data_IF_109844616695
#
_entry.id   IF_109844616695
#
_cell.length_a   1.000
_cell.length_b   1.000
_cell.length_c   1.000
_cell.angle_alpha   90.00
_cell.angle_beta   90.00
_cell.angle_gamma   90.00
#
_symmetry.space_group_name_H-M   'P 1'
#
loop_
_entity.id
_entity.type
_entity.pdbx_description
1 polymer ?
#
# COMPACT_ATOMS: atom_id res chain seq x y z
N UNK A 1 20.83 -5.36 -12.42
CA UNK A 1 20.74 -5.21 -11.11
C UNK A 1 19.12 -5.10 -11.00
N UNK A 2 18.49 -5.93 -10.25
CA UNK A 2 16.84 -5.92 -10.02
C UNK A 2 16.93 -3.97 -9.21
N UNK A 3 15.76 -3.65 -9.87
CA UNK A 3 15.69 -2.33 -9.62
C UNK A 3 14.66 -2.34 -8.32
N UNK A 4 15.17 -1.64 -7.20
CA UNK A 4 14.90 -1.79 -5.76
C UNK A 4 13.47 -0.80 -5.79
N UNK A 5 12.19 -1.75 -4.75
CA UNK A 5 11.17 -1.41 -4.44
C UNK A 5 10.84 -0.85 -3.42
N UNK A 6 10.42 0.53 -3.14
CA UNK A 6 10.32 0.95 -1.82
C UNK A 6 8.74 1.12 -1.71
N UNK A 7 8.43 0.73 -0.41
CA UNK A 7 7.06 0.40 0.28
C UNK A 7 6.85 1.54 1.06
N UNK A 8 5.76 2.49 0.73
CA UNK A 8 5.01 3.45 1.00
C UNK A 8 3.96 3.34 1.92
N UNK A 9 4.03 3.54 3.36
CA UNK A 9 2.57 3.31 4.36
C UNK A 9 2.26 4.80 4.60
N UNK A 10 1.08 5.20 4.38
CA UNK A 10 0.59 6.20 5.46
C UNK A 10 0.05 5.44 6.92
N UNK A 11 0.02 5.97 7.67
CA UNK A 11 -0.62 4.98 8.85
C UNK A 11 -1.10 6.82 9.89
N UNK A 12 -2.02 6.03 10.97
CA UNK A 12 -2.93 6.64 11.74
C UNK A 12 -3.77 5.92 12.67
N UNK A 13 -3.18 6.00 13.86
CA UNK A 13 -4.22 4.93 14.74
C UNK A 13 -4.50 3.66 14.53
N UNK A 14 -3.67 2.80 13.88
CA UNK A 14 -3.86 1.35 13.47
C UNK A 14 -3.25 0.46 14.27
N UNK A 15 -2.89 0.27 15.44
CA UNK A 15 -2.03 -0.31 16.33
C UNK A 15 -2.38 -2.30 15.83
N UNK A 16 -3.55 -2.37 15.95
CA UNK A 16 -3.96 -3.80 15.39
C UNK A 16 -3.68 -4.67 14.46
N UNK A 17 -3.39 -3.59 13.32
CA UNK A 17 -3.18 -3.93 11.67
C UNK A 17 -1.76 -3.39 11.27
N UNK A 18 -1.18 -2.52 12.15
CA UNK A 18 -0.02 -2.20 11.06
C UNK A 18 1.22 -3.33 11.17
N UNK A 19 1.21 -3.78 12.16
CA UNK A 19 2.04 -5.18 12.30
C UNK A 19 1.95 -5.89 11.30
N UNK A 20 1.06 -6.58 10.74
CA UNK A 20 0.40 -7.69 10.07
C UNK A 20 1.05 -6.46 8.53
N UNK A 21 0.43 -5.49 8.09
CA UNK A 21 1.22 -4.28 7.34
C UNK A 21 2.34 -4.68 7.19
N UNK A 22 3.29 -4.47 8.14
CA UNK A 22 4.53 -4.47 7.72
C UNK A 22 5.08 -5.45 7.79
N UNK A 23 5.09 -6.75 8.30
CA UNK A 23 5.51 -8.32 8.37
C UNK A 23 5.11 -8.59 6.77
N UNK A 24 4.17 -8.10 5.81
CA UNK A 24 3.79 -8.72 4.49
C UNK A 24 4.65 -7.96 3.62
N UNK A 25 5.69 -7.16 3.97
CA UNK A 25 6.85 -5.86 3.06
C UNK A 25 7.76 -6.31 3.51
N UNK A 26 8.20 -6.95 4.56
CA UNK A 26 9.59 -7.21 4.65
C UNK A 26 10.66 -7.84 3.56
N UNK A 27 10.42 -8.40 2.46
CA UNK A 27 10.54 -8.10 1.37
C UNK A 27 11.27 -7.34 0.58
N UNK A 28 10.34 -6.31 0.74
CA UNK A 28 11.04 -4.62 0.00
C UNK A 28 12.26 -4.34 0.43
N UNK A 29 12.52 -3.59 -0.44
CA UNK A 29 14.06 -2.91 -0.30
C UNK A 29 14.21 -1.54 0.99
N UNK A 30 13.11 -0.97 0.58
CA UNK A 30 13.18 -0.12 1.69
C UNK A 30 11.84 0.09 1.98
N UNK A 31 11.43 -0.01 3.18
CA UNK A 31 10.28 0.88 3.92
C UNK A 31 9.90 2.18 4.55
N UNK A 32 9.22 2.86 4.23
CA UNK A 32 9.02 4.28 4.58
C UNK A 32 7.54 5.18 4.89
N UNK A 33 7.61 5.02 5.91
CA UNK A 33 5.99 5.15 6.59
C UNK A 33 6.19 6.99 7.29
N UNK A 34 4.85 7.31 6.46
CA UNK A 34 4.47 8.63 7.39
C UNK A 34 3.30 8.87 8.45
N UNK A 35 3.36 8.78 9.64
CA UNK A 35 2.41 8.73 10.96
C UNK A 35 1.97 9.66 10.93
N UNK A 36 0.52 9.85 10.83
CA UNK A 36 -0.40 11.11 11.50
C UNK A 36 0.06 11.29 12.84
N UNK A 37 1.16 11.29 13.35
CA UNK A 37 0.69 11.48 14.81
C UNK A 37 -0.45 11.12 15.49
N UNK A 38 -0.21 9.74 15.60
CA UNK A 38 -0.62 8.52 16.09
C UNK A 38 -0.96 8.87 17.25
N UNK A 39 -1.62 8.13 18.19
CA UNK A 39 -1.90 8.32 19.89
C UNK A 39 -1.57 6.87 20.66
N UNK A 40 -2.16 6.11 19.77
CA UNK A 40 -1.90 4.36 20.04
C UNK A 40 -0.40 3.94 20.08
N UNK A 41 0.08 2.47 19.40
CA UNK A 41 1.69 2.17 19.57
C UNK A 41 1.61 2.02 17.93
N UNK A 42 1.01 2.56 17.14
CA UNK A 42 1.46 2.39 16.31
C UNK A 42 2.34 2.89 15.28
N UNK A 43 3.28 4.27 15.37
CA UNK A 43 4.64 4.84 15.58
C UNK A 43 5.77 4.07 16.20
N UNK A 44 5.38 3.68 17.37
CA UNK A 44 6.20 2.26 18.20
C UNK A 44 6.52 1.18 17.53
N UNK A 45 5.55 0.74 16.62
CA UNK A 45 5.56 -0.60 16.26
C UNK A 45 6.20 -0.38 14.70
N UNK A 46 6.55 0.93 13.60
CA UNK A 46 6.63 1.24 12.60
C UNK A 46 8.20 0.86 12.63
N UNK A 47 8.29 1.47 13.71
CA UNK A 47 10.24 1.52 14.61
C UNK A 47 10.64 0.44 14.37
N UNK A 48 10.45 -0.80 15.10
CA UNK A 48 10.76 -1.90 14.93
C UNK A 48 11.67 -2.25 13.56
N UNK A 49 10.49 -1.92 12.42
CA UNK A 49 10.53 -2.71 11.12
C UNK A 49 11.57 -1.50 10.04
N UNK A 50 10.94 0.05 10.66
CA UNK A 50 12.34 0.66 9.71
C UNK A 50 12.97 1.80 10.41
N UNK A 51 13.95 2.61 10.26
CA UNK A 51 14.32 3.73 10.67
C UNK A 51 13.70 5.08 9.90
N UNK A 52 13.14 4.77 8.84
CA UNK A 52 12.54 6.37 7.55
C UNK A 52 10.92 6.07 8.58
N UNK A 53 10.58 6.42 9.24
CA UNK A 53 9.12 6.55 10.13
C UNK A 53 9.26 8.37 10.75
N UNK A 54 8.55 8.85 9.64
CA UNK A 54 8.17 10.46 9.74
C UNK A 54 6.89 10.55 10.60
N UNK A 55 6.92 11.49 11.04
CA UNK A 55 5.73 12.13 11.69
C UNK A 55 5.06 13.41 11.06
N UNK A 56 3.84 13.93 10.51
CA UNK A 56 3.50 14.55 9.24
C UNK A 56 2.08 14.97 9.98
N UNK A 57 1.01 16.07 10.09
CA UNK A 57 0.40 16.50 9.97
C UNK A 57 -0.31 15.72 8.87
N UNK A 58 -1.91 15.28 8.96
CA UNK A 58 -3.07 14.82 8.13
C UNK A 58 -3.12 15.53 6.62
N UNK A 59 -2.56 15.13 5.69
CA UNK A 59 -2.68 16.07 4.38
C UNK A 59 -3.65 15.87 3.69
N UNK A 60 -4.70 14.64 3.65
CA UNK A 60 -5.70 13.89 2.96
C UNK A 60 -5.17 12.68 2.30
N UNK A 61 -5.57 12.24 1.74
CA UNK A 61 -5.24 10.99 0.80
C UNK A 61 -4.55 10.92 -0.25
N UNK A 62 -4.26 12.41 -0.92
CA UNK A 62 -3.56 12.64 -1.71
C UNK A 62 -2.35 13.26 -0.99
N UNK A 63 -2.59 14.10 -0.60
CA UNK A 63 -1.33 15.50 0.24
C UNK A 63 -0.24 13.66 0.72
N UNK A 64 -0.79 12.97 1.73
CA UNK A 64 -0.06 12.12 2.45
C UNK A 64 0.14 10.75 1.55
N UNK A 65 -0.07 10.45 0.69
CA UNK A 65 0.46 9.18 -0.58
C UNK A 65 1.93 9.94 -1.11
N UNK A 66 1.24 11.57 -1.56
CA UNK A 66 2.26 12.24 -2.12
C UNK A 66 3.38 12.75 -1.26
N UNK A 67 3.79 12.76 -0.20
CA UNK A 67 4.67 13.30 1.13
C UNK A 67 5.26 11.58 1.19
N UNK A 68 4.73 10.72 1.47
CA UNK A 68 5.25 9.36 1.56
C UNK A 68 6.46 9.16 0.26
N UNK A 69 5.62 9.31 -0.93
CA UNK A 69 6.51 8.76 -2.38
C UNK A 69 7.24 9.71 -2.73
N UNK A 70 7.72 11.14 -2.03
CA UNK A 70 8.48 12.18 -2.21
C UNK A 70 9.64 11.48 -0.77
N UNK A 71 9.63 11.19 -0.06
CA UNK A 71 10.75 10.41 1.37
C UNK A 71 11.19 9.08 0.23
N UNK A 72 10.53 8.52 -0.55
CA UNK A 72 11.45 7.43 -0.65
C UNK A 72 12.01 7.37 -2.17
N UNK A 73 13.17 6.57 -1.81
CA UNK A 73 14.58 6.64 -2.19
C UNK A 73 14.19 5.69 -3.52
N UNK A 74 13.81 4.48 -3.73
CA UNK A 74 13.11 3.36 -5.09
C UNK A 74 13.25 3.86 -6.28
N UNK A 75 13.25 3.42 -7.22
CA UNK A 75 12.84 3.72 -8.39
C UNK A 75 11.50 3.14 -8.80
N UNK A 76 10.86 2.30 -7.85
CA UNK A 76 9.58 2.32 -8.05
C UNK A 76 9.14 2.32 -6.55
N UNK A 77 7.40 2.44 -6.54
CA UNK A 77 6.78 2.19 -5.38
C UNK A 77 5.86 1.59 -5.42
N UNK A 78 6.03 1.48 -4.08
CA UNK A 78 3.99 -0.04 -4.04
C UNK A 78 3.70 0.93 -2.62
N UNK A 79 2.64 1.42 -2.93
CA UNK A 79 1.64 1.82 -1.90
C UNK A 79 1.02 0.91 -1.23
N UNK A 80 0.93 0.94 0.07
CA UNK A 80 0.26 -0.19 1.39
C UNK A 80 -0.14 0.80 2.11
N UNK A 81 -1.54 0.67 2.57
CA UNK A 81 -2.21 1.59 3.47
C UNK A 81 -2.22 0.67 5.05
N UNK A 82 -2.23 1.25 5.95
CA UNK A 82 -1.90 0.57 7.00
C UNK A 82 -2.48 -0.41 7.59
N UNK A 83 -3.96 -0.38 7.02
CA UNK A 83 -5.07 -1.81 7.29
C UNK A 83 -4.60 -2.23 6.58
N UNK A 84 -3.71 -2.82 5.16
CA UNK A 84 -3.70 -3.51 4.62
C UNK A 84 -2.51 -4.38 4.03
N UNK A 85 -2.37 -5.51 3.93
CA UNK A 85 -1.58 -6.55 3.34
C UNK A 85 -1.17 -6.92 2.29
N UNK A 86 -0.09 -7.28 1.91
CA UNK A 86 0.08 -8.00 0.30
C UNK A 86 0.04 -9.92 1.02
N UNK A 87 -0.53 -10.50 0.19
CA UNK A 87 -0.68 -11.61 0.05
C UNK A 87 0.85 -12.36 -0.32
N UNK A 88 1.01 -13.43 0.39
CA UNK A 88 2.09 -13.91 -0.01
C UNK A 88 2.29 -14.42 -1.58
N UNK A 89 1.28 -14.63 -2.64
CA UNK A 89 0.76 -14.88 -3.51
C UNK A 89 0.71 -13.52 -4.65
N UNK A 90 0.67 -12.54 -3.69
CA UNK A 90 1.00 -11.02 -4.64
C UNK A 90 2.51 -11.06 -4.41
N UNK A 91 3.31 -11.01 -3.62
CA UNK A 91 4.40 -11.10 -3.42
C UNK A 91 5.15 -11.59 -4.60
N UNK A 92 4.95 -12.97 -4.41
CA UNK A 92 5.72 -14.01 -5.29
C UNK A 92 5.66 -13.77 -6.43
N UNK A 93 4.22 -13.39 -7.00
CA UNK A 93 3.98 -12.61 -8.49
C UNK A 93 4.97 -11.25 -8.88
N UNK A 94 4.82 -10.60 -7.50
CA UNK A 94 5.45 -9.30 -7.79
C UNK A 94 7.41 -9.82 -8.21
N UNK A 95 7.59 -10.81 -7.19
CA UNK A 95 9.14 -10.83 -7.34
C UNK A 95 9.26 -11.48 -8.86
N UNK A 96 8.57 -12.34 -9.03
CA UNK A 96 8.76 -12.99 -10.25
C UNK A 96 8.71 -12.30 -11.53
N UNK A 97 7.69 -11.06 -11.65
CA UNK A 97 7.69 -10.40 -12.35
C UNK A 97 8.51 -9.54 -12.69
N UNK A 98 9.57 -9.24 -11.47
CA UNK A 98 10.56 -8.19 -11.95
C UNK A 98 11.61 -9.23 -11.68
N UNK A 99 11.67 -10.34 -11.85
CA UNK A 99 12.89 -11.61 -12.06
C UNK A 99 12.71 -11.52 -13.48
N UNK A 100 11.84 -12.04 -14.24
CA UNK A 100 11.64 -11.73 -15.66
C UNK A 100 11.51 -10.98 -16.48
N UNK A 101 11.97 -9.38 -15.76
CA UNK A 101 12.50 -8.38 -16.67
C UNK A 101 10.92 -7.46 -17.27
N UNK A 102 9.85 -7.83 -16.49
CA UNK A 102 8.77 -7.23 -16.67
C UNK A 102 8.33 -5.73 -15.95
N UNK A 103 9.71 -5.62 -15.34
CA UNK A 103 9.60 -3.75 -15.01
C UNK A 103 10.60 -3.31 -16.18
N UNK A 104 11.20 -3.99 -16.88
CA UNK A 104 11.49 -3.45 -17.97
C UNK A 104 10.57 -2.49 -19.36
N UNK A 105 9.55 -3.68 -19.31
CA UNK A 105 7.95 -3.96 -20.31
C UNK A 105 7.16 -2.92 -19.65
N UNK A 106 6.94 -2.98 -18.44
CA UNK A 106 6.24 -1.91 -17.53
C UNK A 106 6.30 -1.26 -16.86
N UNK A 107 5.32 -0.26 -16.76
CA UNK A 107 5.98 1.05 -15.87
C UNK A 107 4.77 0.57 -14.53
N UNK A 108 3.93 0.33 -14.60
CA UNK A 108 3.01 -0.30 -13.52
C UNK A 108 2.54 -1.38 -13.04
N UNK A 109 1.93 -2.08 -12.18
CA UNK A 109 1.32 -3.25 -11.74
C UNK A 109 0.45 -2.77 -11.16
N UNK A 110 -1.43 -3.29 -11.30
CA UNK A 110 -2.27 -3.13 -10.77
C UNK A 110 -2.47 -4.81 -10.33
N UNK A 111 -3.44 -4.57 -8.94
CA UNK A 111 -4.13 -5.90 -8.49
C UNK A 111 -5.10 -5.88 -7.63
N UNK A 112 -6.00 -7.01 -7.35
CA UNK A 112 -7.24 -7.24 -7.08
C UNK A 112 -7.03 -6.65 -5.46
N UNK A 113 -7.60 -5.77 -4.89
CA UNK A 113 -7.55 -5.42 -3.28
C UNK A 113 -8.49 -6.48 -2.85
N UNK A 114 -8.95 -7.40 -1.98
CA UNK A 114 -10.09 -8.21 -1.53
C UNK A 114 -9.80 -7.83 0.13
N UNK A 115 -11.46 -6.96 0.70
CA UNK A 115 -11.76 -6.94 1.57
C UNK A 115 -12.49 -7.90 2.79
N UNK A 116 -11.77 -8.24 4.13
CA UNK A 116 -12.12 -8.97 5.18
C UNK A 116 -13.01 -8.05 5.59
N UNK A 117 -13.96 -8.12 5.82
CA UNK A 117 -15.30 -7.75 6.31
C UNK A 117 -15.50 -8.96 7.57
N UNK A 118 -16.23 -8.46 8.92
CA UNK A 118 -16.67 -9.54 9.85
C UNK A 118 -16.64 -10.99 9.80
N UNK A 119 -14.99 -11.08 9.60
CA UNK A 119 -14.42 -12.70 9.76
C UNK A 119 -14.39 -13.12 8.01
N UNK A 120 -14.87 -12.26 7.17
CA UNK A 120 -15.28 -13.07 5.24
C UNK A 120 -14.62 -12.01 4.64
N UNK A 121 -13.88 -12.98 3.76
CA UNK A 121 -13.48 -12.31 2.62
C UNK A 121 -14.63 -12.02 1.93
N UNK A 122 -14.97 -10.75 1.51
CA UNK A 122 -15.92 -10.25 0.14
C UNK A 122 -15.33 -10.51 -0.84
N UNK A 123 -15.78 -11.43 -1.80
CA UNK A 123 -15.42 -11.56 -2.92
C UNK A 123 -16.63 -11.46 -4.27
N UNK A 124 -17.32 -11.09 -3.77
CA UNK A 124 -18.83 -10.78 -5.03
C UNK A 124 -19.24 -8.96 -5.15
N UNK A 125 -19.94 -8.70 -5.42
CA UNK A 125 -20.83 -7.44 -5.52
C UNK A 125 -19.75 -6.34 -5.95
N UNK A 126 -20.36 -5.17 -5.67
CA UNK A 126 -19.62 -3.84 -6.34
C UNK A 126 -18.08 -3.30 -5.13
N UNK A 127 -18.03 -4.36 -4.26
CA UNK A 127 -16.68 -4.56 -3.32
C UNK A 127 -15.70 -5.50 -4.11
N UNK A 128 -16.07 -6.37 -4.75
CA UNK A 128 -15.08 -7.12 -5.70
C UNK A 128 -15.11 -7.69 -7.29
N UNK A 129 -14.29 -7.17 -8.08
CA UNK A 129 -12.82 -7.37 -7.90
C UNK A 129 -12.49 -5.85 -7.48
N UNK A 130 -11.71 -5.06 -6.67
CA UNK A 130 -11.59 -4.08 -6.70
C UNK A 130 -10.07 -3.51 -6.98
N UNK A 131 -9.85 -3.58 -8.45
CA UNK A 131 -8.85 -3.55 -9.05
C UNK A 131 -7.61 -1.97 -8.25
N UNK A 132 -6.87 -1.81 -8.24
CA UNK A 132 -6.10 -0.85 -8.04
C UNK A 132 -4.66 -1.27 -8.41
N UNK A 133 -4.33 0.18 -9.21
CA UNK A 133 -2.47 0.55 -9.31
C UNK A 133 -2.15 0.82 -8.18
N UNK A 134 -0.76 0.28 -7.66
CA UNK A 134 -0.73 0.23 -6.22
C UNK A 134 0.97 0.13 -6.62
N UNK A 135 1.81 -0.58 -7.35
CA UNK A 135 2.92 -0.35 -7.54
C UNK A 135 3.10 0.30 -8.99
N UNK A 136 4.50 0.93 -9.27
CA UNK A 136 4.66 1.72 -9.93
C UNK A 136 6.20 2.29 -10.17
N UNK A 137 6.35 2.76 -11.52
CA UNK A 137 8.10 3.50 -11.74
C UNK A 137 7.16 5.10 -10.90
N UNK A 138 8.32 5.31 -9.96
CA UNK A 138 8.51 6.99 -9.07
C UNK A 138 8.09 7.67 -9.72
N UNK A 139 8.96 7.81 -10.87
CA UNK A 139 9.39 8.84 -11.79
C UNK A 139 7.88 9.42 -13.14
N UNK A 140 6.99 7.67 -13.24
CA UNK A 140 6.05 7.71 -14.39
C UNK A 140 4.70 8.18 -13.37
N UNK A 141 4.50 7.67 -12.05
CA UNK A 141 3.54 7.68 -11.58
C UNK A 141 3.26 8.94 -10.92
N UNK A 142 1.85 9.60 -10.87
CA UNK A 142 1.77 10.35 -10.61
C UNK A 142 0.03 9.99 -9.25
N UNK A 143 -0.05 10.58 -7.68
CA UNK A 143 -1.32 10.45 -7.13
C UNK A 143 -2.12 11.73 -7.25
N UNK A 144 -3.19 11.34 -7.46
CA UNK A 144 -4.36 12.16 -8.03
C UNK A 144 -5.85 11.99 -7.58
N UNK A 145 -6.48 12.52 -8.05
CA UNK A 145 -8.08 12.23 -7.67
C UNK A 145 -8.70 13.20 -7.52
N UNK A 146 -9.63 12.66 -6.47
CA UNK A 146 -10.94 13.71 -5.38
C UNK A 146 -10.65 13.24 -4.11
N UNK A 147 -10.12 14.08 -3.15
CA UNK A 147 -10.44 13.10 -1.72
C UNK A 147 -11.76 12.56 -1.59
N UNK A 148 -12.25 11.61 -0.72
CA UNK A 148 -11.12 11.11 -0.18
C UNK A 148 -11.06 10.05 -1.70
N UNK A 149 -11.56 9.98 -2.66
CA UNK A 149 -11.18 9.39 -3.70
C UNK A 149 -9.59 9.12 -4.57
N UNK A 150 -8.39 8.93 -4.05
CA UNK A 150 -7.18 8.92 -4.20
C UNK A 150 -6.83 8.32 -6.03
N UNK A 151 -6.37 8.43 -6.72
CA UNK A 151 -6.19 7.87 -8.31
C UNK A 151 -5.16 7.78 -8.19
N UNK A 152 -4.25 6.77 -8.80
CA UNK A 152 -2.64 6.54 -9.15
C UNK A 152 -3.15 6.47 -10.48
N UNK A 153 -2.43 7.36 -11.42
CA UNK A 153 -2.15 7.39 -12.35
C UNK A 153 -0.47 7.31 -13.28
N UNK A 154 -0.26 6.49 -14.56
CA UNK A 154 1.28 6.55 -14.76
C UNK A 154 1.26 6.80 -16.14
N UNK A 155 1.81 7.15 -16.71
CA UNK A 155 2.86 7.34 -18.26
C UNK A 155 3.29 6.12 -18.92
N UNK A 156 2.56 4.88 -19.26
CA UNK A 156 3.18 3.46 -19.93
C UNK A 156 2.33 2.75 -19.53
N UNK A 157 2.76 1.48 -19.79
CA UNK A 157 1.94 0.31 -19.57
C UNK A 157 2.03 -0.11 -18.27
N UNK A 158 0.48 -0.65 -17.94
CA UNK A 158 0.63 -1.34 -16.62
C UNK A 158 0.17 -3.07 -17.07
N UNK A 159 0.65 -3.67 -16.07
CA UNK A 159 -0.01 -5.27 -16.56
C UNK A 159 -0.37 -5.67 -15.09
N UNK A 160 -1.60 -6.35 -15.02
CA UNK A 160 -2.58 -6.65 -14.47
C UNK A 160 -2.11 -7.82 -13.67
N UNK A 161 -1.54 -8.02 -12.39
CA UNK A 161 -1.11 -9.30 -11.17
C UNK A 161 -2.55 -9.67 -10.55
N UNK A 162 -2.63 -10.83 -10.59
CA UNK A 162 -3.69 -11.68 -9.90
C UNK A 162 -3.76 -12.16 -8.64
N UNK A 163 -2.52 -11.71 -7.68
CA UNK A 163 -2.09 -12.10 -6.42
C UNK A 163 -3.20 -10.91 -5.47
N UNK A 164 -3.60 -11.12 -4.59
CA UNK A 164 -4.62 -9.79 -3.82
C UNK A 164 -3.92 -9.13 -2.48
N UNK A 165 -3.97 -7.86 -2.60
CA UNK A 165 -3.77 -6.81 -1.51
C UNK A 165 -4.70 -7.32 -0.54
N UNK A 166 -4.90 -8.32 0.67
CA UNK A 166 -5.69 -8.16 1.61
C UNK A 166 -6.18 -6.73 2.43
N UNK A 167 -6.99 -6.04 2.36
CA UNK A 167 -7.26 -5.24 3.23
C UNK A 167 -8.86 -5.17 4.86
N UNK A 168 -8.14 -5.11 5.47
CA UNK A 168 -8.49 -5.69 7.24
C UNK A 168 -9.69 -4.15 7.79
N UNK A 169 -10.93 -4.07 6.95
CA UNK A 169 -11.51 -2.67 7.07
C UNK A 169 -12.28 -2.11 8.56
N UNK A 170 -12.94 -3.46 9.16
CA UNK A 170 -13.73 -3.31 10.27
C UNK A 170 -13.54 -4.63 11.46
N UNK A 171 -13.47 -4.52 12.65
CA UNK A 171 -13.23 -5.60 13.72
C UNK A 171 -14.90 -5.99 14.00
N UNK A 172 -15.95 -4.94 14.19
CA UNK A 172 -17.20 -4.92 14.25
C UNK A 172 -18.28 -3.58 13.95
N UNK A 173 -18.78 -3.95 13.90
CA UNK A 173 -20.11 -2.95 13.60
C UNK A 173 -20.29 -1.64 14.41
N UNK A 174 -19.32 -1.71 15.58
CA UNK A 174 -19.35 -0.23 16.39
C UNK A 174 -18.50 0.57 15.37
N UNK A 175 -17.52 0.32 14.42
CA UNK A 175 -16.28 0.57 14.06
C UNK A 175 -17.46 1.33 13.04
N UNK A 176 -18.42 0.92 12.31
CA UNK A 176 -18.65 1.23 10.82
C UNK A 176 -20.13 2.50 11.15
N UNK A 177 -20.58 2.88 12.72
CA UNK A 177 -21.05 3.60 13.13
C UNK A 177 -20.50 4.88 13.60
N UNK A 178 -18.90 4.93 13.89
CA UNK A 178 -18.37 6.21 13.90
C UNK A 178 -17.63 6.70 12.67
N UNK A 179 -18.18 6.37 11.46
CA UNK A 179 -17.42 6.96 10.19
C UNK A 179 -18.18 7.39 9.18
#
# INVERSE_FOLDING_TARGET
MRQAISVCITAGNEEDNIRRCLESVTWADEIVVVDSFSKDRTAEICREYTNLVYEHEWLGYIGQKNLVKDLAKGPWILFVDADEAVSPELRDEILHAFDNGDNERYVGFEFPRIVHYLGRWIRHGDWYPDVKLRLFQKSRGQCGGKEPHDQISVDGPVKRLKGHMYHFTYTGISDQIAT
#
